data_IF_208079687664
#
_entry.id   IF_208079687664
#
_cell.length_a   1.000
_cell.length_b   1.000
_cell.length_c   1.000
_cell.angle_alpha   90.00
_cell.angle_beta   90.00
_cell.angle_gamma   90.00
#
_symmetry.space_group_name_H-M   'P 1'
#
loop_
_entity.id
_entity.type
_entity.pdbx_description
1 polymer ?
#
# COMPACT_ATOMS: atom_id res chain seq x y z
N UNK A 1 18.45 -3.04 -72.96
CA UNK A 1 18.55 -1.52 -72.33
C UNK A 1 17.81 -1.89 -70.68
N UNK A 2 17.90 -2.59 -70.10
CA UNK A 2 17.65 -3.15 -68.35
C UNK A 2 17.86 -2.07 -67.29
N UNK A 3 17.32 -2.09 -66.48
CA UNK A 3 17.11 -0.68 -65.58
C UNK A 3 16.68 -1.94 -64.06
N UNK A 4 17.82 -2.02 -63.99
CA UNK A 4 17.24 -2.73 -62.25
C UNK A 4 17.32 -1.89 -60.90
N UNK A 5 15.88 -2.03 -60.82
CA UNK A 5 15.57 -1.21 -59.66
C UNK A 5 15.68 -2.24 -58.51
N UNK A 6 16.71 -1.50 -57.60
CA UNK A 6 17.51 -2.07 -56.54
C UNK A 6 15.81 -1.00 -55.53
N UNK A 7 15.57 -2.22 -54.86
CA UNK A 7 14.88 -2.24 -53.81
C UNK A 7 15.50 -2.32 -52.20
N UNK A 8 15.48 -1.14 -51.75
CA UNK A 8 16.44 -0.93 -50.28
C UNK A 8 15.06 -1.37 -49.64
N UNK A 9 15.11 -2.38 -48.68
CA UNK A 9 13.63 -2.90 -47.76
C UNK A 9 14.38 -2.43 -46.28
N UNK A 10 14.08 -1.17 -45.93
CA UNK A 10 14.40 -0.42 -44.56
C UNK A 10 13.27 -1.09 -43.24
N UNK A 11 14.22 -2.39 -42.83
CA UNK A 11 13.50 -2.96 -41.28
C UNK A 11 13.24 -1.94 -40.92
N UNK A 12 12.10 -1.57 -40.20
CA UNK A 12 11.74 -0.79 -39.29
C UNK A 12 11.79 -1.39 -37.66
N UNK A 13 12.94 -1.86 -36.92
CA UNK A 13 13.08 -2.05 -35.68
C UNK A 13 11.68 -1.35 -34.99
N UNK A 14 10.71 -1.79 -34.52
CA UNK A 14 9.68 -1.38 -33.21
C UNK A 14 9.91 -1.80 -32.22
N UNK A 15 10.51 -1.49 -31.11
CA UNK A 15 10.79 -1.40 -29.96
C UNK A 15 9.59 -1.04 -29.82
N UNK A 16 8.83 -2.14 -29.06
CA UNK A 16 7.96 -2.13 -28.30
C UNK A 16 8.32 -2.33 -26.72
N UNK A 17 8.25 -0.50 -26.41
CA UNK A 17 8.52 -0.53 -25.01
C UNK A 17 7.20 -1.26 -24.21
N UNK A 18 7.47 -2.43 -23.78
CA UNK A 18 6.91 -2.84 -23.07
C UNK A 18 7.28 -1.99 -21.61
N UNK A 19 5.92 -0.92 -21.20
CA UNK A 19 5.95 -0.21 -20.29
C UNK A 19 5.42 -1.13 -18.86
N UNK A 20 5.91 -1.45 -17.81
CA UNK A 20 5.58 -2.21 -16.62
C UNK A 20 4.30 -2.29 -16.53
N UNK A 21 3.52 -3.79 -16.86
CA UNK A 21 2.02 -4.37 -16.95
C UNK A 21 1.79 -3.38 -15.62
N UNK A 22 0.98 -2.05 -15.43
CA UNK A 22 0.50 -2.52 -13.89
C UNK A 22 -0.12 -3.06 -13.50
N UNK A 23 0.43 -4.25 -12.76
CA UNK A 23 -0.27 -5.29 -12.24
C UNK A 23 -1.30 -5.12 -12.00
N UNK A 24 -2.62 -5.70 -11.51
CA UNK A 24 -3.86 -5.29 -11.71
C UNK A 24 -3.97 -6.22 -10.42
N UNK A 25 -4.37 -5.33 -9.70
CA UNK A 25 -4.24 -5.25 -8.17
C UNK A 25 -5.54 -6.20 -7.80
N UNK A 26 -5.04 -7.56 -7.30
CA UNK A 26 -6.19 -8.17 -6.90
C UNK A 26 -6.46 -7.44 -5.60
N UNK A 27 -7.65 -6.73 -5.47
CA UNK A 27 -8.40 -5.94 -4.16
C UNK A 27 -8.91 -7.64 -3.24
N UNK A 28 -8.64 -7.80 -2.59
CA UNK A 28 -9.17 -8.83 -1.32
C UNK A 28 -10.36 -8.39 -0.70
N UNK A 29 -11.48 -8.81 -1.16
CA UNK A 29 -12.68 -8.13 -0.38
C UNK A 29 -12.70 -7.55 0.80
N UNK A 30 -13.78 -6.82 1.20
CA UNK A 30 -13.79 -6.72 2.41
C UNK A 30 -14.48 -7.90 3.00
N UNK A 31 -14.15 -7.52 4.04
CA UNK A 31 -15.34 -8.91 5.13
C UNK A 31 -16.46 -8.47 5.04
N UNK A 32 -17.57 -9.15 4.84
CA UNK A 32 -18.93 -8.90 5.27
C UNK A 32 -19.02 -9.13 6.96
N UNK A 33 -19.32 -7.76 7.50
CA UNK A 33 -19.35 -8.09 9.41
C UNK A 33 -20.94 -8.26 9.66
N UNK A 34 -21.98 -8.60 8.76
CA UNK A 34 -22.93 -8.80 9.28
C UNK A 34 -23.13 -11.10 9.23
N UNK A 35 -21.83 -11.34 8.42
CA UNK A 35 -21.87 -12.81 8.01
C UNK A 35 -20.65 -13.36 9.49
N UNK A 36 -20.20 -14.46 9.80
CA UNK A 36 -19.65 -14.78 10.89
C UNK A 36 -18.32 -14.99 9.76
N UNK A 37 -17.04 -14.19 10.29
CA UNK A 37 -16.10 -14.18 9.44
C UNK A 37 -14.91 -14.98 10.26
N UNK A 38 -14.04 -15.74 9.79
CA UNK A 38 -13.05 -16.51 10.48
C UNK A 38 -11.92 -16.30 9.81
N UNK A 39 -10.57 -16.16 10.56
CA UNK A 39 -9.61 -16.28 9.93
C UNK A 39 -8.84 -17.34 9.67
N UNK A 40 -8.25 -17.90 8.61
CA UNK A 40 -7.57 -19.00 8.33
C UNK A 40 -6.26 -19.51 9.19
N UNK A 41 -5.73 -20.46 9.15
CA UNK A 41 -3.91 -20.44 9.69
C UNK A 41 -3.18 -19.59 8.43
N UNK A 42 -2.51 -18.62 9.38
CA UNK A 42 -1.63 -17.59 8.36
C UNK A 42 -2.14 -16.92 8.31
N UNK A 43 -3.45 -16.63 8.52
CA UNK A 43 -4.34 -14.88 8.23
C UNK A 43 -4.18 -14.34 9.59
N UNK A 44 -4.38 -12.94 9.37
CA UNK A 44 -4.70 -11.91 9.96
C UNK A 44 -5.69 -11.29 9.61
N UNK A 45 -5.77 -9.68 10.00
CA UNK A 45 -7.20 -8.68 9.36
C UNK A 45 -6.46 -7.38 10.02
N UNK A 46 -6.48 -6.68 8.98
CA UNK A 46 -6.65 -5.17 8.74
C UNK A 46 -7.96 -4.78 9.38
N UNK A 47 -8.16 -3.82 10.01
CA UNK A 47 -9.43 -2.90 10.57
C UNK A 47 -9.00 -1.44 10.12
N UNK A 48 -9.66 -0.96 9.25
CA UNK A 48 -9.87 0.63 9.27
C UNK A 48 -10.82 1.17 9.27
N UNK A 49 -10.95 2.08 10.08
CA UNK A 49 -12.00 3.45 10.17
C UNK A 49 -11.97 4.00 9.27
N UNK A 50 -13.08 4.76 8.94
CA UNK A 50 -13.55 5.73 7.83
C UNK A 50 -14.02 7.02 8.36
N UNK A 51 -13.72 7.94 8.58
CA UNK A 51 -14.13 9.01 9.41
C UNK A 51 -14.74 10.16 8.28
N UNK A 52 -16.24 11.10 7.79
CA UNK A 52 -15.99 11.73 6.79
C UNK A 52 -16.01 12.42 7.40
N UNK A 53 -15.40 13.94 6.72
CA UNK A 53 -14.90 15.54 6.91
C UNK A 53 -16.34 16.18 7.51
N UNK A 54 -17.29 15.87 6.66
CA UNK A 54 -18.52 16.46 6.47
C UNK A 54 -19.74 15.62 6.59
N UNK A 55 -20.35 15.76 7.52
CA UNK A 55 -21.62 14.73 7.84
C UNK A 55 -22.73 15.21 6.69
N UNK A 56 -22.97 16.10 6.40
CA UNK A 56 -23.41 16.70 4.90
C UNK A 56 -23.23 16.09 3.85
N UNK A 57 -21.77 15.92 3.89
CA UNK A 57 -21.09 15.26 2.40
C UNK A 57 -21.77 13.90 1.45
N UNK A 58 -22.12 14.38 0.73
CA UNK A 58 -22.33 13.17 -0.43
C UNK A 58 -21.45 12.32 -0.75
N UNK A 59 -20.20 12.61 -0.67
CA UNK A 59 -19.07 12.03 -1.23
C UNK A 59 -18.00 11.43 -0.19
N UNK A 60 -18.05 10.07 -0.99
CA UNK A 60 -17.58 8.93 -0.02
C UNK A 60 -16.77 8.81 0.87
N UNK A 61 -16.22 8.15 1.48
CA UNK A 61 -15.18 8.62 2.96
C UNK A 61 -13.80 8.22 2.33
N UNK A 62 -13.56 7.66 0.79
CA UNK A 62 -12.36 7.01 0.34
C UNK A 62 -11.42 6.26 0.80
N UNK A 63 -10.30 5.29 0.14
CA UNK A 63 -9.98 4.05 0.26
C UNK A 63 -8.46 4.52 0.61
N UNK A 64 -8.07 3.15 1.25
CA UNK A 64 -6.98 3.22 1.21
C UNK A 64 -6.08 2.34 1.08
N UNK A 65 -5.01 2.00 0.47
CA UNK A 65 -4.45 0.87 -0.09
C UNK A 65 -2.57 0.35 0.94
N UNK A 66 -2.66 -0.61 1.49
CA UNK A 66 -1.74 -1.40 1.95
C UNK A 66 -0.95 -1.92 1.27
N UNK A 67 0.66 -2.13 1.18
CA UNK A 67 1.02 -3.23 0.55
C UNK A 67 2.05 -3.94 1.46
N UNK A 68 2.07 -4.95 0.93
CA UNK A 68 3.32 -6.22 1.59
C UNK A 68 4.66 -5.02 1.79
N UNK A 69 5.20 -5.07 3.19
CA UNK A 69 6.91 -4.53 2.99
C UNK A 69 7.78 -5.62 3.58
N UNK A 70 8.65 -5.25 2.99
CA UNK A 70 10.11 -6.34 3.50
C UNK A 70 10.88 -4.91 4.27
N UNK A 71 10.83 -4.92 5.64
CA UNK A 71 11.77 -4.47 6.36
C UNK A 71 13.50 -4.10 6.00
N UNK A 72 13.94 -5.13 5.42
CA UNK A 72 15.27 -5.55 5.44
C UNK A 72 15.69 -5.01 4.08
N UNK A 73 15.09 -5.03 2.88
CA UNK A 73 15.53 -3.96 1.70
C UNK A 73 14.44 -2.74 1.45
N UNK A 74 13.22 -2.25 2.68
CA UNK A 74 13.03 -1.27 2.73
C UNK A 74 12.20 -1.07 1.54
N UNK A 75 11.45 -2.22 1.12
CA UNK A 75 10.74 -2.14 -0.06
C UNK A 75 9.27 -2.63 -0.71
N UNK A 76 8.47 -2.74 -1.08
CA UNK A 76 7.63 -3.24 -1.33
C UNK A 76 7.39 -4.60 -2.01
N UNK A 77 6.84 -5.89 -1.41
CA UNK A 77 7.18 -7.20 -2.04
C UNK A 77 6.13 -7.57 -3.11
N UNK A 78 7.07 -7.30 -4.17
CA UNK A 78 6.12 -8.10 -5.42
C UNK A 78 5.38 -9.08 -5.51
N UNK A 79 4.79 -9.60 -6.34
CA UNK A 79 4.05 -10.69 -6.62
C UNK A 79 4.99 -11.44 -7.22
N UNK A 80 5.43 -12.83 -7.10
CA UNK A 80 6.36 -13.13 -7.82
C UNK A 80 5.26 -13.69 -9.21
N UNK A 81 6.02 -14.09 -10.29
CA UNK A 81 5.71 -14.54 -11.77
C UNK A 81 4.91 -15.81 -11.51
N UNK A 82 3.74 -16.24 -11.63
CA UNK A 82 3.02 -17.67 -11.33
C UNK A 82 2.35 -18.15 -10.13
N UNK A 83 2.47 -16.90 -8.85
CA UNK A 83 2.52 -17.04 -7.67
C UNK A 83 0.98 -17.93 -7.47
N UNK A 84 -0.19 -17.54 -7.96
CA UNK A 84 -1.30 -17.63 -8.27
C UNK A 84 -1.27 -19.32 -9.01
N UNK A 85 -0.66 -19.47 -9.66
CA UNK A 85 -0.48 -21.32 -10.34
C UNK A 85 0.01 -21.86 -9.33
N UNK A 86 0.84 -21.41 -8.37
CA UNK A 86 1.90 -22.57 -7.32
C UNK A 86 0.79 -22.34 -6.03
N UNK A 87 -0.16 -21.39 -6.56
CA UNK A 87 -0.94 -22.06 -4.86
C UNK A 87 -0.60 -20.73 -3.61
N UNK A 88 -0.09 -19.69 -4.35
CA UNK A 88 0.42 -19.04 -3.06
C UNK A 88 -1.08 -17.96 -3.02
N UNK A 89 -1.01 -17.94 -1.69
CA UNK A 89 -2.13 -17.25 -0.62
C UNK A 89 -2.34 -15.79 -0.48
N UNK A 90 -0.52 -15.40 -0.43
CA UNK A 90 -0.23 -14.60 0.18
C UNK A 90 -0.52 -13.02 -0.19
N UNK A 91 -1.27 -12.46 0.54
CA UNK A 91 -1.94 -11.13 0.43
C UNK A 91 -0.66 -10.00 0.20
N UNK A 92 -0.54 -9.53 -0.96
CA UNK A 92 0.81 -8.55 -1.61
C UNK A 92 -0.04 -6.79 -1.52
N UNK A 93 -1.26 -7.26 -1.63
CA UNK A 93 -2.04 -5.88 -1.87
C UNK A 93 -2.98 -5.90 -1.39
N UNK A 94 -3.99 -4.77 -0.51
CA UNK A 94 -4.92 -4.83 0.09
C UNK A 94 -5.34 -3.04 -0.10
N UNK A 95 -7.16 -3.12 -0.87
CA UNK A 95 -7.53 -1.71 -0.30
C UNK A 95 -8.86 -1.71 0.58
N UNK A 96 -8.82 -0.99 1.51
CA UNK A 96 -9.43 -0.92 2.88
C UNK A 96 -10.30 0.22 1.73
N UNK A 97 -11.69 0.08 1.58
CA UNK A 97 -12.62 1.49 1.58
C UNK A 97 -13.39 1.61 2.44
N UNK A 98 -14.47 2.60 2.16
CA UNK A 98 -15.65 2.68 3.05
C UNK A 98 -16.74 2.12 1.96
N UNK A 99 -17.28 1.44 2.65
CA UNK A 99 -18.86 0.89 1.85
C UNK A 99 -20.24 1.71 1.78
N UNK A 100 -20.23 2.55 2.92
CA UNK A 100 -20.77 3.27 3.39
C UNK A 100 -21.67 4.77 3.05
N UNK A 101 -22.02 5.09 2.34
CA UNK A 101 -22.36 6.97 1.96
C UNK A 101 -23.07 7.55 2.93
N UNK A 102 -24.03 6.63 4.49
CA UNK A 102 -24.87 7.42 4.99
C UNK A 102 -24.49 7.67 6.26
N UNK A 103 -23.22 7.08 6.97
CA UNK A 103 -22.41 6.83 7.84
C UNK A 103 -21.60 7.86 8.15
N UNK A 104 -21.32 8.27 9.85
CA UNK A 104 -20.52 9.43 9.49
C UNK A 104 -19.18 8.64 9.99
N UNK A 105 -19.07 7.20 10.44
CA UNK A 105 -18.18 6.35 10.54
C UNK A 105 -18.33 5.33 9.65
N UNK A 106 -17.55 4.74 9.25
CA UNK A 106 -17.74 3.65 8.62
C UNK A 106 -16.53 2.13 8.96
N UNK A 107 -16.44 0.98 9.36
CA UNK A 107 -15.34 0.17 9.09
C UNK A 107 -15.31 -0.46 8.21
N UNK A 108 -14.03 -1.45 7.86
CA UNK A 108 -13.44 -2.14 6.26
C UNK A 108 -12.07 -2.93 7.30
N UNK A 109 -12.45 -4.16 7.20
CA UNK A 109 -12.48 -5.07 8.23
C UNK A 109 -11.67 -6.09 6.75
N UNK A 110 -10.40 -6.34 6.60
CA UNK A 110 -9.45 -6.75 5.31
C UNK A 110 -8.83 -8.02 5.99
N UNK A 111 -9.15 -9.22 5.46
CA UNK A 111 -8.24 -10.47 5.95
C UNK A 111 -7.25 -10.43 4.85
N UNK A 112 -5.85 -10.88 5.56
CA UNK A 112 -4.85 -10.34 4.75
C UNK A 112 -3.47 -11.89 5.41
N UNK A 113 -2.63 -12.40 4.86
CA UNK A 113 -1.59 -13.14 5.40
C UNK A 113 -0.54 -12.49 6.30
N UNK A 114 -0.25 -13.11 7.39
CA UNK A 114 0.68 -12.51 8.34
C UNK A 114 1.57 -11.69 7.86
N UNK A 115 2.31 -11.03 7.87
CA UNK A 115 3.60 -10.03 7.42
C UNK A 115 3.33 -8.54 7.90
N UNK A 116 4.50 -7.87 7.21
CA UNK A 116 4.63 -6.02 7.05
C UNK A 116 3.63 -5.99 6.52
N UNK A 117 2.90 -4.53 6.54
CA UNK A 117 2.49 -3.96 5.24
C UNK A 117 3.01 -2.59 5.59
N UNK A 118 3.19 -1.95 4.46
CA UNK A 118 3.03 -0.50 4.80
C UNK A 118 2.13 0.63 3.77
N UNK A 119 1.38 1.63 4.62
CA UNK A 119 0.30 2.05 3.99
C UNK A 119 0.93 2.71 2.45
N UNK A 120 0.62 2.26 1.29
CA UNK A 120 0.92 2.11 0.09
C UNK A 120 0.34 4.02 -0.70
N UNK A 121 -0.54 4.10 0.17
CA UNK A 121 -1.85 5.72 -0.53
C UNK A 121 -2.94 5.49 -0.51
N UNK A 122 -3.18 6.68 -0.69
CA UNK A 122 -4.65 6.45 -0.90
C UNK A 122 -5.67 7.11 -1.70
N UNK A 123 -6.92 6.92 -2.19
CA UNK A 123 -8.01 7.27 -3.16
C UNK A 123 -9.26 7.88 -2.96
N UNK A 124 -9.65 8.48 -3.68
CA UNK A 124 -11.47 9.36 -3.18
C UNK A 124 -12.07 8.20 -3.73
N UNK A 125 -11.60 7.12 -4.50
CA UNK A 125 -12.92 6.30 -5.06
C UNK A 125 -12.23 4.66 -5.11
N UNK A 126 -11.38 4.55 -6.23
CA UNK A 126 -11.13 3.21 -6.86
C UNK A 126 -9.87 3.26 -6.88
N UNK A 127 -8.84 4.42 -7.63
CA UNK A 127 -7.33 4.84 -8.15
C UNK A 127 -6.43 5.24 -6.75
N UNK A 128 -5.86 4.94 -6.46
CA UNK A 128 -4.51 5.04 -5.62
C UNK A 128 -4.26 6.69 -6.82
N UNK A 129 -5.00 7.82 -6.15
CA UNK A 129 -4.83 8.81 -6.66
C UNK A 129 -2.69 9.75 -5.87
N UNK A 130 -2.75 9.32 -4.17
CA UNK A 130 -1.55 10.05 -3.54
C UNK A 130 -0.80 8.67 -3.25
N UNK A 131 0.37 8.50 -3.48
CA UNK A 131 0.98 7.23 -3.10
C UNK A 131 1.83 7.91 -2.06
N UNK A 132 2.22 7.65 -1.09
CA UNK A 132 3.30 7.90 0.04
C UNK A 132 4.81 7.28 0.35
N UNK A 133 5.42 6.77 -0.91
CA UNK A 133 6.71 6.55 -1.27
C UNK A 133 7.77 6.92 -0.50
N UNK A 134 7.41 8.44 -0.31
CA UNK A 134 8.61 9.31 0.27
C UNK A 134 8.79 9.29 1.59
N UNK A 135 8.05 8.97 2.42
CA UNK A 135 7.82 8.29 3.89
C UNK A 135 6.48 7.88 4.17
N UNK A 136 6.22 6.43 4.69
CA UNK A 136 4.90 6.02 5.19
C UNK A 136 4.30 5.36 6.07
N UNK A 137 3.70 5.17 6.97
CA UNK A 137 3.52 4.31 8.04
C UNK A 137 3.56 2.74 7.38
N UNK A 138 4.26 1.42 8.18
CA UNK A 138 4.22 0.40 8.47
C UNK A 138 3.79 -0.37 9.72
N UNK A 139 3.25 -1.11 9.41
CA UNK A 139 3.20 -2.02 10.97
C UNK A 139 2.95 -3.84 10.44
N UNK A 140 2.90 -4.32 11.76
CA UNK A 140 3.01 -5.94 11.57
C UNK A 140 1.52 -6.65 12.05
N UNK A 141 1.26 -7.39 10.78
CA UNK A 141 -0.29 -7.98 11.22
C UNK A 141 0.39 -9.57 11.51
N UNK A 142 0.00 -10.06 12.44
CA UNK A 142 -0.02 -11.51 13.08
C UNK A 142 -0.99 -12.71 12.67
N UNK A 143 -0.69 -13.71 12.63
CA UNK A 143 -1.61 -14.53 12.44
C UNK A 143 -2.59 -14.51 13.71
N UNK A 144 -3.78 -14.49 13.13
CA UNK A 144 -5.29 -14.60 14.05
C UNK A 144 -5.17 -13.34 14.85
N UNK A 145 -4.20 -12.20 14.83
CA UNK A 145 -4.99 -10.66 15.06
C UNK A 145 -5.47 -10.16 14.27
N UNK A 146 -6.68 -9.09 15.14
CA UNK A 146 -7.55 -7.88 13.92
C UNK A 146 -6.75 -6.66 14.44
N UNK A 147 -5.57 -6.28 13.59
CA UNK A 147 -4.99 -5.18 14.23
C UNK A 147 -5.72 -4.02 13.20
N UNK A 148 -6.28 -2.70 14.47
CA UNK A 148 -7.19 -1.97 13.87
C UNK A 148 -5.79 -0.61 13.33
N UNK A 149 -5.50 -0.18 12.39
CA UNK A 149 -4.86 0.50 12.07
C UNK A 149 -5.32 2.00 12.40
N UNK A 150 -6.70 2.41 12.79
CA UNK A 150 -7.23 3.98 12.92
C UNK A 150 -8.31 4.14 12.17
N UNK A 151 -8.17 5.54 12.26
CA UNK A 151 -9.68 5.87 11.72
C UNK A 151 -8.66 6.59 10.66
N UNK A 152 -9.35 7.23 9.15
CA UNK A 152 -8.27 7.83 8.40
C UNK A 152 -9.77 9.00 7.59
N UNK A 153 -9.39 9.92 7.64
CA UNK A 153 -10.47 10.70 6.67
C UNK A 153 -8.93 11.59 5.31
N UNK A 154 -9.49 10.72 4.32
CA UNK A 154 -8.68 11.13 3.26
C UNK A 154 -9.32 12.49 2.51
N UNK A 155 -8.26 13.72 3.32
CA UNK A 155 -8.64 14.80 2.25
C UNK A 155 -7.97 15.15 0.97
N UNK A 156 -8.64 14.41 -0.18
CA UNK A 156 -7.69 14.58 -1.73
C UNK A 156 -8.69 15.57 -2.69
N UNK A 157 -7.03 16.37 -3.74
CA UNK A 157 -7.59 17.12 -4.04
C UNK A 157 -8.71 18.60 -3.60
N UNK A 158 -8.58 18.90 -2.36
CA UNK A 158 -9.37 19.66 -2.14
C UNK A 158 -8.74 21.19 -2.47
N UNK A 159 -9.33 21.93 -3.07
CA UNK A 159 -9.48 23.24 -3.04
C UNK A 159 -9.40 24.11 -2.54
N UNK A 160 -8.24 24.48 -2.35
CA UNK A 160 -7.37 25.86 -1.20
C UNK A 160 -7.64 27.35 -1.66
N UNK A 161 -7.54 27.90 -0.98
CA UNK A 161 -7.61 29.29 -1.22
C UNK A 161 -6.46 30.03 -2.42
N UNK A 162 -6.93 30.71 -3.38
CA UNK A 162 -5.93 31.32 -4.51
C UNK A 162 -5.75 29.98 -5.48
N UNK A 163 -6.94 28.60 -5.37
CA UNK A 163 -7.43 28.00 -6.45
C UNK A 163 -6.48 26.80 -6.67
N UNK A 164 -5.23 26.51 -5.59
CA UNK A 164 -4.39 25.53 -5.51
C UNK A 164 -5.20 24.14 -4.76
N UNK A 165 -4.85 22.97 -5.25
CA UNK A 165 -5.16 22.10 -4.55
C UNK A 165 -3.80 20.75 -3.51
N UNK A 166 -4.56 20.54 -2.55
CA UNK A 166 -4.21 20.03 -1.65
C UNK A 166 -4.79 18.50 -1.31
N UNK A 167 -3.46 17.79 -1.06
CA UNK A 167 -4.13 16.42 -0.65
C UNK A 167 -3.55 16.29 0.91
N UNK A 168 -3.99 15.77 1.67
CA UNK A 168 -4.22 15.43 3.37
C UNK A 168 -4.77 14.70 3.76
N UNK A 169 -4.29 13.72 4.85
CA UNK A 169 -5.17 13.06 5.60
C UNK A 169 -4.73 13.07 6.99
N UNK A 170 -6.73 13.03 7.56
CA UNK A 170 -6.39 13.25 9.29
C UNK A 170 -6.74 11.54 10.12
N UNK A 171 -5.66 11.48 10.71
CA UNK A 171 -5.60 10.11 11.63
C UNK A 171 -6.24 10.32 12.82
N UNK A 172 -6.78 9.51 13.40
CA UNK A 172 -7.11 9.23 14.83
C UNK A 172 -7.39 8.04 15.23
N UNK A 173 -7.54 7.45 16.33
CA UNK A 173 -7.50 5.95 16.74
C UNK A 173 -8.27 6.26 17.86
N UNK A 174 -9.41 5.33 17.86
CA UNK A 174 -10.00 4.90 18.99
C UNK A 174 -10.73 3.42 19.02
N UNK A 175 -10.10 2.82 19.99
CA UNK A 175 -10.34 1.19 19.77
C UNK A 175 -11.21 0.75 19.78
N UNK A 176 -12.14 1.47 20.98
CA UNK A 176 -13.04 1.26 21.70
C UNK A 176 -14.83 1.08 20.59
N UNK A 177 -14.57 2.33 19.16
CA UNK A 177 -15.59 2.24 18.31
C UNK A 177 -14.63 1.20 17.25
N UNK A 178 -13.90 0.78 17.53
CA UNK A 178 -13.60 0.03 16.38
C UNK A 178 -13.71 -1.84 17.04
N UNK A 179 -13.89 -1.34 18.28
CA UNK A 179 -13.98 -3.39 18.97
C UNK A 179 -15.89 -2.90 18.70
N UNK A 180 -16.38 -1.65 18.67
CA UNK A 180 -18.04 -2.27 18.63
C UNK A 180 -18.30 -2.33 16.96
N UNK A 181 -17.91 -1.63 16.58
CA UNK A 181 -17.71 -2.27 15.01
C UNK A 181 -17.83 -3.77 14.76
N UNK A 182 -17.02 -4.56 15.98
CA UNK A 182 -16.55 -5.87 15.72
C UNK A 182 -17.87 -6.63 16.67
N UNK A 183 -18.65 -5.69 17.17
CA UNK A 183 -19.72 -6.54 18.53
C UNK A 183 -20.35 -7.69 17.78
N UNK A 184 -20.87 -7.79 16.70
CA UNK A 184 -21.25 -8.62 16.03
C UNK A 184 -20.36 -10.25 15.98
N UNK A 185 -19.03 -9.81 16.06
CA UNK A 185 -17.75 -10.87 15.76
C UNK A 185 -17.13 -11.25 16.56
N UNK A 186 -17.45 -11.59 17.95
CA UNK A 186 -16.66 -12.00 19.59
C UNK A 186 -15.39 -12.03 19.32
N UNK A 187 -14.99 -13.37 18.48
CA UNK A 187 -13.40 -14.03 17.98
C UNK A 187 -12.63 -12.72 17.33
N UNK A 188 -13.49 -12.33 16.77
CA UNK A 188 -12.44 -11.20 16.01
C UNK A 188 -12.38 -9.78 16.95
N UNK A 189 -13.26 -9.13 17.69
CA UNK A 189 -12.92 -8.28 18.74
C UNK A 189 -12.20 -8.65 19.73
N UNK A 190 -12.40 -9.80 20.30
CA UNK A 190 -11.21 -10.51 21.38
C UNK A 190 -9.95 -10.45 20.71
N UNK A 191 -9.73 -10.70 19.23
CA UNK A 191 -8.40 -10.85 18.90
C UNK A 191 -7.84 -8.87 18.15
N UNK A 192 -8.62 -8.01 18.44
CA UNK A 192 -8.39 -6.57 18.38
C UNK A 192 -6.86 -6.05 19.19
N UNK A 193 -6.03 -5.72 18.49
CA UNK A 193 -4.83 -4.79 18.82
C UNK A 193 -5.40 -3.59 18.05
N UNK A 194 -4.32 -2.40 18.40
CA UNK A 194 -3.94 -0.88 18.13
C UNK A 194 -2.33 -1.30 16.81
N UNK A 195 -2.63 -1.08 15.78
CA UNK A 195 -1.46 -1.09 15.15
C UNK A 195 -0.17 -0.56 15.94
N UNK A 196 0.74 -1.61 15.81
CA UNK A 196 2.29 -0.91 16.24
C UNK A 196 3.09 -0.55 14.96
N UNK A 197 2.41 1.11 14.80
CA UNK A 197 2.75 1.75 13.76
C UNK A 197 4.15 2.57 13.82
N UNK A 198 4.81 2.20 12.73
CA UNK A 198 6.11 3.04 12.39
C UNK A 198 6.05 3.73 11.30
N UNK A 199 6.75 4.60 11.19
CA UNK A 199 6.62 5.82 10.22
C UNK A 199 7.93 5.65 9.20
N UNK A 200 7.95 6.87 8.89
CA UNK A 200 9.39 6.70 7.59
C UNK A 200 9.85 5.11 6.15
N UNK A 201 8.65 4.52 6.43
CA UNK A 201 9.12 3.51 5.03
C UNK A 201 9.10 4.25 4.46
N UNK A 202 9.80 4.04 3.58
CA UNK A 202 9.92 4.09 1.97
C UNK A 202 9.89 3.22 0.79
N UNK A 203 9.62 3.11 0.00
CA UNK A 203 9.91 2.15 -1.40
C UNK A 203 10.28 2.65 -2.79
N UNK A 204 9.67 1.86 -3.93
CA UNK A 204 9.72 2.26 -5.00
C UNK A 204 8.98 2.75 -5.56
N UNK A 205 8.39 4.01 -6.26
CA UNK A 205 7.17 4.23 -6.79
C UNK A 205 7.47 5.00 -7.99
N UNK A 206 5.97 4.59 -8.87
CA UNK A 206 5.71 5.12 -10.18
C UNK A 206 4.32 5.86 -9.92
N UNK A 207 4.48 7.19 -9.27
CA UNK A 207 3.12 7.69 -9.46
C UNK A 207 2.83 9.23 -9.57
N UNK A 208 1.92 9.89 -10.03
CA UNK A 208 1.99 11.14 -10.41
C UNK A 208 1.97 12.28 -9.13
N UNK A 209 1.30 11.57 -7.90
CA UNK A 209 1.57 12.29 -6.65
C UNK A 209 2.01 11.34 -5.62
N UNK A 210 3.44 11.66 -5.91
CA UNK A 210 4.63 11.12 -4.82
C UNK A 210 4.28 12.11 -2.76
N UNK A 211 3.99 11.54 -2.13
CA UNK A 211 4.02 12.25 -0.58
C UNK A 211 4.65 11.61 0.14
N UNK A 212 5.11 11.53 1.25
CA UNK A 212 5.56 11.59 2.89
C UNK A 212 3.74 11.82 3.44
N UNK A 213 3.53 10.82 4.22
CA UNK A 213 2.52 10.47 5.39
C UNK A 213 3.19 9.86 6.07
N UNK A 214 2.82 10.42 7.64
CA UNK A 214 3.63 10.25 8.86
C UNK A 214 2.24 10.15 9.67
N UNK A 215 2.10 9.05 10.75
CA UNK A 215 0.73 8.51 11.59
C UNK A 215 1.60 9.69 12.99
N UNK A 216 0.46 10.50 13.69
CA UNK A 216 1.02 11.37 14.90
C UNK A 216 0.87 10.63 15.86
N UNK A 217 2.57 11.15 16.39
CA UNK A 217 2.56 10.20 17.38
C UNK A 217 3.46 8.99 17.50
N UNK A 218 3.60 8.43 16.31
CA UNK A 218 4.40 6.77 16.27
C UNK A 218 5.52 7.51 15.97
N UNK A 219 6.71 6.06 16.26
CA UNK A 219 7.92 6.21 16.03
C UNK A 219 8.26 6.04 14.60
N UNK A 220 9.57 6.37 14.37
CA UNK A 220 10.10 6.31 13.26
C UNK A 220 10.57 4.78 13.11
N UNK A 221 10.56 4.24 11.80
CA UNK A 221 11.59 3.12 11.64
C UNK A 221 13.15 3.45 11.73
N UNK A 222 13.94 2.75 12.63
CA UNK A 222 14.87 2.61 12.61
C UNK A 222 15.81 3.44 11.36
N UNK A 223 17.09 3.83 11.13
CA UNK A 223 17.64 4.25 10.36
C UNK A 223 18.33 2.98 9.49
N UNK A 224 18.13 2.74 8.42
CA UNK A 224 19.12 1.41 7.50
C UNK A 224 20.59 1.41 7.89
N UNK A 225 21.20 0.33 8.55
CA UNK A 225 22.22 0.26 8.38
C UNK A 225 23.34 1.17 7.45
N UNK A 226 24.20 1.49 7.19
CA UNK A 226 25.11 2.05 6.40
C UNK A 226 25.06 1.03 5.01
N UNK A 227 25.09 1.51 3.92
CA UNK A 227 25.05 0.25 2.98
C UNK A 227 26.98 0.14 3.29
N UNK A 228 27.25 -1.39 3.33
CA UNK A 228 28.20 -1.88 3.50
C UNK A 228 29.49 -1.35 2.33
N UNK A 229 31.08 -1.21 3.19
CA UNK A 229 31.65 -0.24 2.45
C UNK A 229 31.75 -1.02 1.21
N UNK A 230 31.57 -0.32 -0.11
CA UNK A 230 32.19 -1.17 -1.30
C UNK A 230 33.88 -1.21 -1.42
N UNK A 231 34.19 -2.28 -1.62
CA UNK A 231 35.52 -2.61 -0.89
C UNK A 231 36.54 -1.66 -2.01
N UNK A 232 37.27 -0.73 -1.32
CA UNK A 232 37.98 0.28 -2.28
C UNK A 232 38.62 -0.54 -3.06
N UNK A 233 38.29 0.11 -4.30
CA UNK A 233 39.43 -0.26 -5.18
C UNK A 233 40.97 -1.46 -4.92
N UNK A 234 40.79 -2.58 -5.29
CA UNK A 234 42.44 -3.38 -5.14
C UNK A 234 43.02 -2.38 -6.03
N UNK A 235 44.49 -2.23 -5.16
CA UNK A 235 45.12 -1.16 -6.09
C UNK A 235 45.55 -2.12 -7.74
N UNK A 236 45.85 -1.25 -8.44
CA UNK A 236 45.94 -2.34 -10.13
C UNK A 236 47.22 -2.90 -9.46
N UNK A 237 47.60 -4.13 -9.95
CA UNK A 237 48.39 -5.00 -9.71
C UNK A 237 49.43 -4.34 -10.73
N UNK A 238 50.63 -4.21 -10.93
CA UNK A 238 51.67 -3.26 -11.61
C UNK A 238 51.82 -3.95 -12.73
N UNK A 239 51.86 -3.93 -13.74
CA UNK A 239 51.60 -4.44 -15.48
C UNK A 239 52.97 -4.80 -15.63
N UNK A 240 53.34 -6.11 -15.02
CA UNK A 240 54.97 -6.53 -15.59
C UNK A 240 54.73 -6.92 -17.38
N UNK A 241 55.38 -5.74 -18.06
CA UNK A 241 55.61 -5.90 -19.01
C UNK A 241 56.64 -6.07 -19.10
N UNK A 242 57.15 -7.78 -19.73
CA UNK A 242 58.55 -8.27 -19.94
C UNK A 242 58.72 -8.32 -21.74
#
# INVERSE_FOLDING_TARGET
MSRLLKAAATAALLIAAAGPAAAQLKVERRADLALPVTLGPGQGAILVGFRRPDPQSRNRHGAVAFARYDLETRDIVARPRGARRAGDTTTYWVLAKSGERTLVQDHSLMIVSEGDYVMYGAAPMRVVDATFCLGAPTFRVRAGEVVYFGDVTPYLNVRMEGGRRASAMAYSSDIDTAREALSGQPTLAAALRPAEIRNQATFGCVAQNMLAYAVPGAEDLPEPPPPAATPADAPAEPDTQN
#
